data_IF_194066705952
#
_entry.id   IF_194066705952
#
_cell.length_a   1.000
_cell.length_b   1.000
_cell.length_c   1.000
_cell.angle_alpha   90.00
_cell.angle_beta   90.00
_cell.angle_gamma   90.00
#
_symmetry.space_group_name_H-M   'P 1'
#
loop_
_entity.id
_entity.type
_entity.pdbx_description
1 polymer ?
#
# COMPACT_ATOMS: atom_id res chain seq x y z
N UNK A 1 -20.35 -13.29 6.80
CA UNK A 1 -20.39 -12.49 5.14
C UNK A 1 -20.34 -13.52 4.01
N UNK A 2 -20.94 -13.42 3.23
CA UNK A 2 -21.20 -14.31 2.03
C UNK A 2 -20.40 -14.06 0.79
N UNK A 3 -19.24 -13.00 0.69
CA UNK A 3 -18.69 -12.71 -0.26
C UNK A 3 -18.23 -11.13 -0.12
N UNK A 4 -16.94 -11.11 -0.26
CA UNK A 4 -15.90 -9.91 -0.70
C UNK A 4 -15.71 -9.15 -1.86
N UNK A 5 -15.33 -7.90 -1.78
CA UNK A 5 -15.27 -7.15 -3.28
C UNK A 5 -13.93 -6.85 -3.14
N UNK A 6 -13.07 -6.22 -3.54
CA UNK A 6 -11.40 -5.81 -3.05
C UNK A 6 -11.43 -5.33 -4.25
N UNK A 7 -11.05 -3.46 -4.27
CA UNK A 7 -10.86 -2.81 -5.28
C UNK A 7 -9.63 -1.77 -4.91
N UNK A 8 -9.06 -2.24 -5.89
CA UNK A 8 -7.51 -1.53 -6.32
C UNK A 8 -6.60 -1.66 -4.35
N UNK A 9 -6.72 -3.05 -4.43
CA UNK A 9 -6.09 -3.40 -2.98
C UNK A 9 -5.04 -3.80 -2.73
N UNK A 10 -4.26 -3.61 -1.40
CA UNK A 10 -3.32 -3.98 -1.01
C UNK A 10 -3.38 -5.15 0.25
N UNK A 11 -2.65 -6.33 -0.21
CA UNK A 11 -2.89 -7.89 0.45
C UNK A 11 -1.73 -7.84 1.27
N UNK A 12 -0.44 -7.83 0.83
CA UNK A 12 1.27 -8.20 1.23
C UNK A 12 1.31 -6.33 1.27
N UNK A 13 1.36 -5.71 2.51
CA UNK A 13 1.86 -4.58 2.92
C UNK A 13 3.44 -4.36 3.14
N UNK A 14 3.79 -5.22 3.49
CA UNK A 14 5.52 -5.18 3.08
C UNK A 14 5.90 -5.20 1.90
N UNK A 15 4.96 -5.77 0.82
CA UNK A 15 5.16 -6.17 -0.26
C UNK A 15 5.33 -4.97 -1.28
N UNK A 16 4.17 -3.75 -0.71
CA UNK A 16 3.31 -3.07 -0.99
C UNK A 16 4.55 -1.47 -0.91
N UNK A 17 5.26 -1.81 0.40
CA UNK A 17 6.10 -0.67 0.92
C UNK A 17 7.28 -0.61 0.11
N UNK A 18 7.51 -1.80 -0.56
CA UNK A 18 8.99 -2.18 -0.74
C UNK A 18 8.93 -1.86 -2.18
N UNK A 19 7.87 -1.86 -2.78
CA UNK A 19 7.42 -1.58 -4.07
C UNK A 19 7.58 0.20 -4.30
N UNK A 20 6.71 0.92 -3.24
CA UNK A 20 6.69 2.06 -3.20
C UNK A 20 8.04 2.91 -2.78
N UNK A 21 8.74 2.32 -2.22
CA UNK A 21 10.53 3.06 -2.25
C UNK A 21 11.28 2.13 -2.92
N UNK A 22 10.81 1.95 -4.32
CA UNK A 22 11.61 1.42 -5.54
C UNK A 22 11.81 2.73 -5.96
N UNK A 23 12.63 2.58 -7.32
CA UNK A 23 12.68 3.76 -7.86
C UNK A 23 11.69 3.79 -9.47
N UNK A 24 10.50 4.48 -8.56
CA UNK A 24 9.61 5.44 -9.40
C UNK A 24 8.73 6.80 -8.85
N UNK A 25 8.68 6.86 -9.97
CA UNK A 25 7.79 8.19 -10.50
C UNK A 25 6.46 8.45 -10.18
N UNK A 26 5.98 7.68 -9.23
CA UNK A 26 4.53 8.20 -9.00
C UNK A 26 4.29 9.13 -8.14
N UNK A 27 4.02 10.40 -8.26
CA UNK A 27 4.19 11.27 -7.37
C UNK A 27 3.29 10.94 -5.54
N UNK A 28 2.08 9.99 -5.89
CA UNK A 28 1.84 9.34 -4.73
C UNK A 28 2.65 8.73 -3.79
N UNK A 29 3.67 7.97 -4.38
CA UNK A 29 3.86 6.96 -3.76
C UNK A 29 5.00 7.76 -2.16
N UNK A 30 5.27 8.71 -2.35
CA UNK A 30 6.21 9.29 -1.05
C UNK A 30 4.96 9.81 0.05
N UNK A 31 3.66 10.07 -0.38
CA UNK A 31 2.66 9.57 0.52
C UNK A 31 2.55 8.70 0.80
N UNK A 32 2.32 7.88 0.51
CA UNK A 32 1.77 6.60 1.14
C UNK A 32 2.95 5.61 2.16
N UNK A 33 4.05 6.30 1.45
CA UNK A 33 5.31 5.78 2.55
C UNK A 33 5.53 6.60 3.53
N UNK A 34 5.12 7.77 3.71
CA UNK A 34 5.41 8.73 5.05
C UNK A 34 4.27 8.64 5.76
N UNK A 35 2.79 7.98 5.11
CA UNK A 35 1.90 7.24 6.40
C UNK A 35 2.12 6.36 7.04
N UNK A 36 2.64 5.18 5.87
CA UNK A 36 2.99 3.71 6.59
C UNK A 36 4.05 4.46 7.60
N UNK A 37 5.27 5.01 6.92
CA UNK A 37 5.74 5.47 8.26
C UNK A 37 5.66 5.83 9.84
N UNK A 38 5.05 6.94 9.54
CA UNK A 38 4.71 7.73 10.82
C UNK A 38 3.64 6.80 11.82
N UNK A 39 2.74 6.65 10.70
CA UNK A 39 1.55 5.20 11.47
C UNK A 39 2.62 4.12 12.29
N UNK A 40 3.23 3.31 11.30
CA UNK A 40 3.42 2.39 12.24
C UNK A 40 4.31 2.45 13.15
N UNK A 41 5.03 4.12 13.47
CA UNK A 41 6.02 4.16 14.49
C UNK A 41 5.30 4.79 15.61
N UNK A 42 4.08 5.52 15.57
CA UNK A 42 3.11 6.07 16.46
C UNK A 42 2.01 4.55 17.11
N UNK A 43 2.48 3.33 16.63
CA UNK A 43 1.44 2.05 16.95
C UNK A 43 2.69 1.22 17.61
N UNK A 44 3.40 1.15 16.75
CA UNK A 44 4.79 -0.41 17.31
C UNK A 44 5.65 0.38 17.75
N UNK A 45 6.29 1.48 17.68
CA UNK A 45 7.69 2.20 17.73
C UNK A 45 8.73 1.62 17.51
N UNK A 46 8.79 1.62 15.92
CA UNK A 46 9.81 0.61 15.27
C UNK A 46 11.12 1.37 14.43
N UNK A 47 11.05 2.77 14.88
CA UNK A 47 12.50 4.06 14.34
C UNK A 47 12.31 4.87 15.27
N UNK A 48 11.65 5.61 16.12
CA UNK A 48 11.55 6.47 17.07
C UNK A 48 11.50 7.77 16.13
N UNK A 49 12.73 8.50 16.29
CA UNK A 49 12.82 9.93 15.66
C UNK A 49 12.65 9.90 14.25
N UNK A 50 11.86 10.86 13.36
CA UNK A 50 11.47 11.21 12.25
C UNK A 50 12.65 11.38 11.51
N UNK A 51 13.80 11.78 11.73
CA UNK A 51 15.22 12.68 11.46
C UNK A 51 15.96 11.07 11.55
N UNK A 52 15.64 10.14 12.09
CA UNK A 52 16.54 8.59 11.85
C UNK A 52 15.76 8.24 10.32
N UNK A 53 14.89 7.92 10.08
CA UNK A 53 13.72 7.91 8.42
C UNK A 53 14.01 8.85 7.44
N UNK A 54 13.43 10.27 7.64
CA UNK A 54 13.17 10.97 6.88
C UNK A 54 14.78 11.91 6.15
N UNK A 55 14.81 12.52 5.24
CA UNK A 55 15.76 13.21 5.11
C UNK A 55 15.30 14.52 5.59
N UNK A 56 15.85 16.02 5.76
CA UNK A 56 15.76 16.92 5.71
C UNK A 56 15.67 18.15 4.41
N UNK A 57 14.47 18.52 4.21
CA UNK A 57 13.54 19.48 5.37
C UNK A 57 12.63 18.49 5.87
N UNK A 58 12.38 17.15 5.67
CA UNK A 58 11.36 16.48 5.31
C UNK A 58 10.91 15.97 6.85
N UNK A 59 12.05 15.33 7.38
CA UNK A 59 12.43 14.84 8.66
C UNK A 59 11.50 16.38 10.00
N UNK A 60 11.51 17.54 9.56
CA UNK A 60 10.77 18.43 10.50
C UNK A 60 9.16 18.73 10.00
N UNK A 61 8.83 18.70 9.01
CA UNK A 61 8.12 18.75 7.52
C UNK A 61 6.82 17.71 7.75
N UNK A 62 6.96 16.57 7.12
CA UNK A 62 6.40 15.71 7.10
C UNK A 62 5.53 15.25 8.11
N UNK A 63 5.83 15.39 9.69
CA UNK A 63 4.68 14.40 10.47
C UNK A 63 3.63 15.68 11.05
N UNK A 64 4.04 16.78 10.23
CA UNK A 64 2.92 18.15 10.62
C UNK A 64 2.02 17.88 9.46
N UNK A 65 2.27 16.85 8.10
CA UNK A 65 1.44 16.51 6.99
C UNK A 65 -0.16 16.34 7.34
N UNK A 66 0.40 15.34 8.08
CA UNK A 66 -0.74 14.33 8.85
C UNK A 66 -1.77 14.41 9.77
N UNK A 67 -1.74 15.62 9.89
CA UNK A 67 -2.53 16.51 11.41
C UNK A 67 -4.35 16.61 11.15
N UNK A 68 -4.55 15.74 9.71
CA UNK A 68 -6.33 15.59 9.46
C UNK A 68 -6.62 17.34 9.06
N UNK A 69 -5.59 18.25 8.82
CA UNK A 69 -6.36 19.58 8.83
C UNK A 69 -5.56 19.84 6.92
N UNK A 70 -4.61 19.16 6.49
CA UNK A 70 -4.10 19.67 5.35
C UNK A 70 -5.07 18.20 4.44
N UNK A 71 -5.39 18.58 3.27
CA UNK A 71 -5.93 18.13 2.24
C UNK A 71 -4.90 17.91 1.15
N UNK A 72 -5.37 16.73 0.62
CA UNK A 72 -4.67 15.79 0.15
C UNK A 72 -3.42 16.49 -0.97
N UNK A 73 -3.54 17.19 -1.63
CA UNK A 73 -2.90 18.04 -2.66
C UNK A 73 -1.61 18.98 -1.24
N UNK A 74 -2.10 19.92 -0.54
CA UNK A 74 -1.17 20.32 0.45
C UNK A 74 -0.50 18.93 1.11
N UNK A 75 -0.63 17.56 1.30
CA UNK A 75 0.02 16.94 1.23
C UNK A 75 1.29 16.22 0.83
N UNK A 76 0.69 15.78 -0.29
CA UNK A 76 1.55 16.19 -2.19
C UNK A 76 2.42 17.20 -2.40
N UNK A 77 2.38 18.57 -2.14
CA UNK A 77 2.84 19.70 -2.23
C UNK A 77 3.78 19.66 -1.04
N UNK A 78 3.80 19.08 -0.29
CA UNK A 78 4.98 19.06 0.81
C UNK A 78 5.81 17.76 0.54
N UNK A 79 5.89 16.87 -0.01
CA UNK A 79 6.54 15.81 -0.37
C UNK A 79 7.30 15.82 -1.81
N UNK A 80 8.76 15.30 -1.85
CA UNK A 80 9.38 15.00 -2.99
C UNK A 80 8.75 14.04 -3.90
N UNK A 81 9.31 14.64 -5.19
CA UNK A 81 8.24 13.16 -6.28
C UNK A 81 8.83 12.06 -6.11
N UNK A 82 9.64 11.79 -5.41
CA UNK A 82 10.32 10.32 -5.32
C UNK A 82 10.57 9.74 -3.71
N UNK A 83 10.25 8.45 -3.40
CA UNK A 83 10.40 8.05 -2.17
C UNK A 83 12.10 8.13 -1.50
N UNK A 84 12.61 8.04 -2.96
CA UNK A 84 14.19 7.50 -2.16
C UNK A 84 14.73 8.97 -1.68
N UNK A 85 13.91 10.41 -2.67
CA UNK A 85 14.28 11.54 -2.07
C UNK A 85 13.99 12.22 -0.55
N UNK A 86 13.09 11.26 0.03
CA UNK A 86 12.21 11.23 0.98
C UNK A 86 12.85 10.52 2.11
N UNK A 87 13.52 9.33 1.78
CA UNK A 87 14.05 8.55 2.75
C UNK A 87 16.00 9.01 3.27
N UNK A 88 16.10 8.92 4.28
CA UNK A 88 17.98 8.67 4.35
C UNK A 88 18.42 7.77 3.76
N UNK A 89 19.50 7.54 3.03
CA UNK A 89 20.05 6.83 2.36
C UNK A 89 20.76 5.47 3.50
N UNK A 90 21.01 5.84 4.36
CA UNK A 90 21.48 4.80 5.31
C UNK A 90 20.03 4.12 5.52
N UNK A 91 18.61 4.81 6.04
CA UNK A 91 17.37 3.72 6.38
C UNK A 91 17.00 2.70 4.79
N UNK A 92 16.72 3.78 3.98
CA UNK A 92 16.56 3.48 2.57
C UNK A 92 17.40 2.10 2.21
N UNK A 93 18.87 2.01 2.52
CA UNK A 93 19.50 0.51 2.19
C UNK A 93 19.07 -0.36 3.33
N UNK A 94 18.89 -0.01 4.43
CA UNK A 94 19.01 -1.02 5.80
C UNK A 94 17.40 -1.82 5.14
N UNK A 95 16.24 -1.16 5.40
CA UNK A 95 14.96 -1.36 5.01
C UNK A 95 15.10 -2.32 3.83
N UNK A 96 15.48 -1.81 2.50
CA UNK A 96 15.46 -3.04 1.88
C UNK A 96 16.43 -4.20 1.80
N UNK A 97 17.45 -3.85 2.66
CA UNK A 97 18.00 -5.35 2.89
C UNK A 97 18.50 -6.11 3.78
N UNK A 98 17.56 -5.62 4.80
CA UNK A 98 17.13 -6.51 6.36
C UNK A 98 16.39 -6.51 6.56
N UNK A 99 15.45 -7.65 6.41
CA UNK A 99 14.14 -8.40 6.39
C UNK A 99 13.70 -8.54 7.82
N UNK A 100 14.84 -8.21 8.74
CA UNK A 100 14.52 -8.36 10.65
C UNK A 100 14.55 -7.34 10.60
N UNK A 101 14.60 -6.14 9.53
CA UNK A 101 14.36 -4.44 10.39
C UNK A 101 12.78 -4.47 10.75
N UNK A 102 12.44 -3.82 11.48
CA UNK A 102 11.23 -3.59 13.28
C UNK A 102 10.09 -3.36 12.64
N UNK A 103 10.14 -2.25 11.15
CA UNK A 103 8.83 -2.03 10.76
C UNK A 103 8.51 -3.32 9.38
N UNK A 104 9.27 -3.82 8.56
CA UNK A 104 9.33 -4.87 7.81
C UNK A 104 8.83 -5.95 8.88
N UNK A 105 8.93 -6.53 10.10
CA UNK A 105 8.18 -7.60 10.79
C UNK A 105 7.03 -7.05 11.06
N UNK A 106 6.37 -5.91 11.25
CA UNK A 106 5.35 -5.37 11.55
C UNK A 106 4.14 -5.05 10.25
N UNK A 107 5.13 -4.62 9.04
CA UNK A 107 4.30 -4.96 7.97
C UNK A 107 4.18 -5.96 7.43
N UNK A 108 4.72 -7.04 7.80
CA UNK A 108 4.53 -8.45 7.36
C UNK A 108 3.30 -9.26 8.49
N UNK A 109 3.43 -8.87 9.58
CA UNK A 109 2.18 -9.27 10.83
C UNK A 109 1.21 -8.76 10.06
N UNK A 110 0.93 -7.69 9.62
CA UNK A 110 -0.24 -6.90 9.04
C UNK A 110 -0.16 -7.49 7.60
N UNK A 111 0.18 -8.18 7.16
CA UNK A 111 -0.28 -9.02 5.74
C UNK A 111 -1.43 -9.97 5.40
N UNK A 112 -2.95 -9.54 5.22
CA UNK A 112 -3.91 -10.59 5.22
C UNK A 112 -3.78 -11.46 3.62
N UNK A 113 -2.79 -11.53 3.04
CA UNK A 113 -2.64 -12.98 1.89
C UNK A 113 -2.30 -14.09 2.43
N UNK A 114 -1.49 -14.08 4.07
CA UNK A 114 -1.14 -15.27 4.47
C UNK A 114 -2.31 -16.25 5.08
N UNK A 115 -3.59 -16.10 4.92
CA UNK A 115 -4.45 -16.99 5.79
C UNK A 115 -5.64 -17.26 5.08
N UNK A 116 -6.54 -17.79 5.62
CA UNK A 116 -7.60 -18.62 4.67
C UNK A 116 -8.95 -17.77 4.97
N UNK A 117 -9.50 -17.11 3.97
CA UNK A 117 -10.81 -16.54 4.10
C UNK A 117 -11.93 -17.73 3.76
N UNK A 118 -12.65 -17.91 4.43
CA UNK A 118 -14.15 -18.55 4.22
C UNK A 118 -15.03 -18.21 3.45
N UNK A 119 -15.08 -16.64 3.00
CA UNK A 119 -15.60 -15.90 2.04
C UNK A 119 -15.36 -16.17 0.52
N UNK A 120 -15.38 -16.02 -0.44
CA UNK A 120 -15.25 -16.20 -1.49
C UNK A 120 -14.69 -14.63 -1.89
N UNK A 121 -13.57 -14.15 -2.43
CA UNK A 121 -13.05 -13.19 -3.00
C UNK A 121 -13.26 -12.32 -4.52
N UNK A 122 -13.08 -11.33 -4.62
CA UNK A 122 -13.43 -11.09 -6.46
C UNK A 122 -12.34 -9.84 -6.24
N UNK A 123 -11.61 -9.70 -6.71
CA UNK A 123 -10.50 -8.17 -6.71
C UNK A 123 -10.64 -7.66 -8.00
N UNK A 124 -11.40 -6.74 -7.67
CA UNK A 124 -10.99 -5.36 -9.34
C UNK A 124 -9.71 -4.97 -9.35
N UNK A 125 -8.91 -4.62 -10.72
CA UNK A 125 -7.80 -3.98 -10.11
C UNK A 125 -7.69 -4.03 -11.87
N UNK A 126 -6.59 -2.57 -12.24
CA UNK A 126 -6.15 -2.36 -13.55
C UNK A 126 -4.58 -2.90 -13.28
N UNK A 127 -4.43 -3.87 -14.43
CA UNK A 127 -2.56 -3.76 -15.12
C UNK A 127 -1.68 -2.69 -14.86
N UNK A 128 -2.28 -1.47 -15.19
CA UNK A 128 -1.77 -0.04 -15.31
C UNK A 128 -1.63 0.74 -13.81
N UNK A 129 -2.19 0.43 -13.51
CA UNK A 129 -2.51 0.77 -11.85
C UNK A 129 -1.22 0.95 -11.11
N UNK A 130 -0.40 2.64 -10.96
CA UNK A 130 0.78 3.12 -10.82
C UNK A 130 0.94 3.16 -9.13
N UNK A 131 0.09 2.85 -8.34
CA UNK A 131 -0.35 3.02 -6.96
C UNK A 131 0.01 1.75 -6.56
N UNK A 132 -0.89 1.18 -6.93
CA UNK A 132 -0.94 -0.26 -6.03
C UNK A 132 -0.49 -1.53 -7.22
N UNK A 133 0.65 -1.88 -7.34
CA UNK A 133 0.83 -2.55 -8.49
C UNK A 133 0.37 -3.58 -8.47
N UNK A 134 -0.09 -4.23 -9.73
CA UNK A 134 -0.46 -5.72 -10.58
C UNK A 134 0.43 -6.50 -10.22
N UNK A 135 1.29 -6.55 -10.13
CA UNK A 135 1.96 -7.88 -9.90
C UNK A 135 2.48 -8.31 -8.40
N UNK A 136 2.13 -7.27 -7.52
CA UNK A 136 2.18 -7.36 -6.12
C UNK A 136 0.73 -8.01 -5.99
N UNK A 137 -0.10 -7.48 -6.11
CA UNK A 137 -1.66 -8.03 -6.27
C UNK A 137 -1.76 -9.64 -6.86
N UNK A 138 -0.93 -9.86 -7.88
CA UNK A 138 -0.64 -11.35 -8.34
C UNK A 138 -0.21 -12.22 -7.12
N UNK A 139 1.13 -11.88 -6.75
CA UNK A 139 1.95 -12.50 -5.61
C UNK A 139 0.90 -12.89 -4.68
N UNK A 140 0.03 -11.58 -3.90
CA UNK A 140 -0.71 -12.03 -3.21
C UNK A 140 -1.58 -13.09 -3.08
N UNK A 141 -2.55 -12.75 -4.60
CA UNK A 141 -3.60 -14.02 -5.15
C UNK A 141 -3.20 -14.92 -4.98
N UNK A 142 -1.93 -15.51 -5.45
CA UNK A 142 -1.08 -16.54 -5.66
C UNK A 142 -0.94 -17.29 -4.46
N UNK A 143 -0.71 -16.31 -3.35
CA UNK A 143 -0.56 -17.07 -2.39
C UNK A 143 -1.57 -17.31 -1.16
N UNK A 144 -2.85 -16.93 -1.44
CA UNK A 144 -4.42 -16.95 -1.00
C UNK A 144 -4.87 -18.04 -1.86
N UNK A 145 -4.58 -18.54 -2.92
CA UNK A 145 -4.85 -19.23 -3.50
C UNK A 145 -4.59 -21.00 -3.61
N UNK A 146 -3.01 -20.58 -3.12
CA UNK A 146 -2.53 -21.39 -2.52
C UNK A 146 -2.35 -22.14 -1.23
N UNK A 147 -3.28 -21.75 -0.55
CA UNK A 147 -3.99 -21.89 0.46
C UNK A 147 -5.52 -22.13 0.54
N UNK A 148 -5.81 -21.99 -0.51
CA UNK A 148 -7.59 -22.81 -0.84
C UNK A 148 -8.60 -21.55 -0.85
N UNK A 149 -7.94 -20.37 -0.63
CA UNK A 149 -9.21 -19.55 -0.98
C UNK A 149 -9.50 -19.44 -2.35
N UNK A 150 -10.98 -19.12 -2.63
CA UNK A 150 -11.76 -19.00 -3.95
C UNK A 150 -11.78 -17.35 -4.45
N UNK A 151 -10.19 -17.00 -5.12
CA UNK A 151 -10.23 -15.72 -5.41
C UNK A 151 -10.27 -15.59 -6.70
N UNK A 152 -11.23 -14.52 -6.99
CA UNK A 152 -11.41 -14.03 -8.92
C UNK A 152 -10.38 -13.00 -9.02
N UNK A 153 -9.82 -12.77 -10.10
CA UNK A 153 -9.53 -11.04 -10.34
C UNK A 153 -10.45 -10.65 -11.64
N UNK A 154 -11.11 -10.14 -11.68
CA UNK A 154 -11.69 -9.01 -12.83
C UNK A 154 -11.33 -7.57 -12.60
N UNK A 155 -10.16 -7.68 -14.64
CA UNK A 155 -9.12 -7.06 -14.52
C UNK A 155 -10.04 -5.79 -15.62
N UNK A 156 -9.43 -4.18 -14.94
CA UNK A 156 -9.74 -3.18 -15.97
C UNK A 156 -8.57 -2.26 -16.62
N UNK A 157 -7.76 -2.88 -17.98
CA UNK A 157 -6.94 -2.21 -18.76
C UNK A 157 -6.86 -0.80 -18.87
N UNK A 158 -6.24 -0.40 -18.94
CA UNK A 158 -6.31 0.82 -19.75
C UNK A 158 -6.40 2.06 -18.47
N UNK A 159 -6.86 2.39 -17.73
CA UNK A 159 -7.12 2.64 -16.09
C UNK A 159 -6.40 2.73 -15.00
N UNK A 160 -5.75 4.20 -14.78
CA UNK A 160 -4.95 4.64 -13.70
C UNK A 160 -6.10 3.86 -12.20
N UNK A 161 -5.19 4.55 -11.11
CA UNK A 161 -5.36 3.58 -10.18
C UNK A 161 -7.14 4.34 -9.49
N UNK A 162 -7.28 5.63 -9.42
CA UNK A 162 -8.71 6.46 -9.33
C UNK A 162 -9.43 5.73 -10.29
N UNK A 163 -9.72 5.90 -11.73
CA UNK A 163 -9.98 5.21 -12.24
C UNK A 163 -10.49 4.47 -12.31
N UNK A 164 -10.07 3.29 -11.99
CA UNK A 164 -9.77 1.74 -11.92
C UNK A 164 -11.39 1.53 -10.86
N UNK A 165 -10.69 2.56 -9.90
CA UNK A 165 -11.68 2.25 -8.50
C UNK A 165 -12.92 2.92 -8.64
N UNK A 166 -13.05 4.15 -9.30
CA UNK A 166 -14.83 4.49 -9.66
C UNK A 166 -15.75 3.26 -10.68
N UNK A 167 -14.15 2.75 -11.97
CA UNK A 167 -15.00 1.87 -12.39
C UNK A 167 -15.56 0.34 -11.75
N UNK A 168 -15.25 0.14 -10.77
CA UNK A 168 -14.75 -1.14 -10.23
C UNK A 168 -16.09 -1.25 -9.32
N UNK A 169 -16.26 -0.17 -8.58
CA UNK A 169 -17.63 0.21 -7.27
C UNK A 169 -18.65 -0.33 -7.78
N UNK A 170 -19.35 0.06 -8.74
CA UNK A 170 -20.46 -0.68 -9.30
C UNK A 170 -20.80 -1.83 -9.47
N UNK A 171 -19.68 -2.37 -10.08
CA UNK A 171 -19.56 -3.73 -10.09
C UNK A 171 -19.46 -4.70 -8.63
N UNK A 172 -18.35 -3.70 -8.16
CA UNK A 172 -18.20 -4.83 -6.92
C UNK A 172 -19.32 -4.78 -5.70
N UNK A 173 -20.68 -3.75 -5.77
CA UNK A 173 -21.31 -3.47 -4.99
C UNK A 173 -22.81 -4.29 -5.54
N UNK A 174 -22.67 -4.67 -6.65
CA UNK A 174 -23.55 -5.74 -7.63
C UNK A 174 -22.98 -6.92 -7.07
N UNK A 175 -21.83 -7.39 -7.21
CA UNK A 175 -21.61 -8.83 -6.63
C UNK A 175 -21.90 -9.00 -5.21
N UNK A 176 -21.16 -8.26 -4.48
CA UNK A 176 -21.31 -8.74 -3.02
C UNK A 176 -23.02 -8.41 -2.65
N UNK A 177 -23.90 -7.61 -3.29
CA UNK A 177 -25.83 -8.10 -3.16
C UNK A 177 -25.87 -9.37 -3.81
N UNK A 178 -25.36 -9.82 -4.85
CA UNK A 178 -25.70 -10.99 -4.94
C UNK A 178 -25.72 -12.34 -4.70
N UNK A 179 -24.63 -12.33 -3.56
CA UNK A 179 -24.21 -13.43 -3.03
C UNK A 179 -24.50 -13.44 -1.51
N UNK A 180 -25.05 -12.45 -1.18
CA UNK A 180 -26.28 -12.26 0.23
C UNK A 180 -27.55 -12.56 -0.25
#
# INVERSE_FOLDING_TARGET
MTATAAVGAVFDVERFFLSSIADRTTVTLPLYVSYLLLAYDDIYDVHGRPSEVFRQPYASTVPGLFDMQHFFDDVLAGLPPTSRELLRPAYYAEVRSNPSNPLRVRLRQNAVDRWHPAAPIRVYHSPEDEEVFFEDLLASVKRLRHRGAAVTIETLPGLDHVNSWIRAMPRAVRYVKRAG
#
